data_IF_446965309889
#
_entry.id   IF_446965309889
#
_cell.length_a   1.000
_cell.length_b   1.000
_cell.length_c   1.000
_cell.angle_alpha   90.00
_cell.angle_beta   90.00
_cell.angle_gamma   90.00
#
_symmetry.space_group_name_H-M   'P 1'
#
loop_
_entity.id
_entity.type
_entity.pdbx_description
1 polymer ?
#
# COMPACT_ATOMS: atom_id res chain seq x y z
N UNK A 1 10.69 -19.99 4.23
CA UNK A 1 8.59 -20.21 3.88
C UNK A 1 9.05 -21.24 3.52
N UNK A 2 8.30 -22.26 5.02
CA UNK A 2 7.65 -23.85 4.08
C UNK A 2 6.75 -23.85 2.84
N UNK A 3 7.78 -24.08 1.85
CA UNK A 3 7.42 -24.11 0.33
C UNK A 3 7.25 -25.78 0.10
N UNK A 4 5.96 -26.33 -0.79
CA UNK A 4 5.76 -27.41 -0.36
C UNK A 4 6.14 -27.81 -1.57
N UNK A 5 7.58 -28.74 -1.76
CA UNK A 5 8.38 -29.23 -2.67
C UNK A 5 8.09 -29.77 -4.09
N UNK A 6 6.48 -30.01 -3.76
CA UNK A 6 5.36 -30.68 -4.40
C UNK A 6 4.27 -30.60 -4.97
N UNK A 7 3.46 -30.40 -5.55
CA UNK A 7 2.41 -29.96 -6.12
C UNK A 7 1.77 -30.67 -6.79
N UNK A 8 -0.13 -31.15 -6.55
CA UNK A 8 -0.98 -32.44 -7.09
C UNK A 8 -1.62 -31.66 -8.33
N UNK A 9 -1.32 -32.68 -9.39
CA UNK A 9 -2.38 -32.47 -10.82
C UNK A 9 -3.85 -32.38 -10.57
N UNK A 10 -4.87 -31.48 -10.29
CA UNK A 10 -5.97 -31.98 -10.48
C UNK A 10 -6.95 -32.28 -11.95
N UNK A 11 -7.83 -32.94 -12.18
CA UNK A 11 -8.12 -33.32 -13.54
C UNK A 11 -8.82 -32.07 -13.60
N UNK A 12 -9.87 -32.39 -14.99
CA UNK A 12 -10.69 -30.86 -15.45
C UNK A 12 -12.33 -31.69 -13.91
N UNK A 13 -12.36 -32.95 -13.87
CA UNK A 13 -13.75 -33.34 -13.35
C UNK A 13 -13.32 -32.76 -12.02
N UNK A 14 -12.08 -32.51 -11.38
CA UNK A 14 -11.57 -31.72 -9.41
C UNK A 14 -11.05 -33.32 -8.99
N UNK A 15 -11.11 -34.34 -9.52
CA UNK A 15 -10.25 -35.54 -9.02
C UNK A 15 -8.82 -35.33 -9.25
N UNK A 16 -8.26 -35.97 -8.24
CA UNK A 16 -6.58 -35.99 -8.46
C UNK A 16 -6.32 -36.72 -9.49
N UNK A 17 -5.18 -36.75 -10.45
CA UNK A 17 -4.82 -36.43 -11.23
C UNK A 17 -3.97 -37.70 -11.50
N UNK A 18 -3.41 -37.98 -10.05
CA UNK A 18 -1.94 -38.74 -9.62
C UNK A 18 -0.97 -38.42 -9.57
N UNK A 19 -0.96 -36.92 -10.48
CA UNK A 19 0.31 -36.67 -11.02
C UNK A 19 1.13 -35.52 -10.11
N UNK A 20 2.61 -35.45 -9.88
CA UNK A 20 2.65 -34.43 -9.05
C UNK A 20 4.12 -33.79 -9.49
N UNK A 21 3.89 -32.46 -9.10
CA UNK A 21 5.38 -31.71 -10.32
C UNK A 21 5.99 -31.01 -9.29
N UNK A 22 7.20 -30.52 -9.26
CA UNK A 22 7.79 -30.14 -8.26
C UNK A 22 7.42 -28.25 -8.49
N UNK A 23 7.37 -27.78 -7.48
CA UNK A 23 7.37 -26.56 -7.38
C UNK A 23 8.62 -25.59 -8.08
N UNK A 24 8.33 -24.78 -8.97
CA UNK A 24 9.04 -24.09 -9.86
C UNK A 24 9.83 -22.82 -8.97
N UNK A 25 11.42 -22.72 -9.29
CA UNK A 25 11.36 -22.34 -8.30
C UNK A 25 11.38 -20.19 -8.03
N UNK A 26 10.60 -19.56 -9.28
CA UNK A 26 10.09 -18.29 -8.96
C UNK A 26 9.23 -18.32 -8.12
N UNK A 27 8.38 -18.94 -7.43
CA UNK A 27 7.66 -19.39 -6.17
C UNK A 27 8.47 -19.19 -5.07
N UNK A 28 9.63 -19.53 -4.90
CA UNK A 28 10.35 -19.33 -3.58
C UNK A 28 11.41 -17.73 -3.66
N UNK A 29 10.74 -16.93 -4.91
CA UNK A 29 11.50 -15.58 -5.37
C UNK A 29 10.84 -14.64 -3.63
N UNK A 30 11.95 -13.47 -3.60
CA UNK A 30 11.44 -12.77 -2.31
C UNK A 30 10.14 -12.18 -2.74
N UNK A 31 9.16 -12.05 -1.97
CA UNK A 31 7.87 -10.79 -1.98
C UNK A 31 8.32 -10.19 -1.57
N UNK A 32 8.40 -8.95 -2.41
CA UNK A 32 8.40 -7.20 -1.77
C UNK A 32 7.25 -6.41 -2.48
N UNK A 33 6.37 -6.48 -1.32
CA UNK A 33 4.81 -5.09 -1.57
C UNK A 33 5.67 -3.90 -2.06
N UNK A 34 6.50 -3.59 -1.24
CA UNK A 34 6.72 -2.01 -1.78
C UNK A 34 7.15 -1.49 -3.28
N UNK A 35 8.45 -2.93 -3.65
CA UNK A 35 8.72 -2.43 -5.14
C UNK A 35 7.51 -3.26 -6.15
N UNK A 36 6.42 -4.24 -5.95
CA UNK A 36 5.31 -4.61 -6.44
C UNK A 36 4.62 -3.31 -6.94
N UNK A 37 4.12 -2.12 -5.60
CA UNK A 37 3.63 -0.88 -5.61
C UNK A 37 4.53 -0.09 -6.22
N UNK A 38 5.41 0.58 -6.33
CA UNK A 38 5.94 1.30 -7.38
C UNK A 38 6.42 0.74 -8.39
N UNK A 39 6.22 -0.48 -9.27
CA UNK A 39 6.15 -0.78 -10.53
C UNK A 39 4.90 -0.66 -11.04
N UNK A 40 3.89 -1.13 -10.33
CA UNK A 40 2.56 -0.80 -10.51
C UNK A 40 1.56 0.04 -10.73
N UNK A 41 2.32 1.24 -9.81
CA UNK A 41 1.51 2.52 -10.47
C UNK A 41 2.37 3.17 -11.46
N UNK A 42 3.64 2.83 -11.52
CA UNK A 42 4.45 3.18 -13.14
C UNK A 42 3.91 2.68 -14.69
N UNK A 43 3.73 1.03 -14.20
CA UNK A 43 3.00 0.44 -15.15
C UNK A 43 1.48 0.73 -15.87
N UNK A 44 0.60 1.25 -14.57
CA UNK A 44 -1.12 1.35 -14.36
C UNK A 44 -1.10 2.45 -15.58
N UNK A 45 -0.29 3.64 -15.15
CA UNK A 45 -0.12 5.23 -16.25
C UNK A 45 0.05 4.87 -17.57
N UNK A 46 0.27 3.79 -18.15
CA UNK A 46 0.90 3.61 -19.32
C UNK A 46 -0.21 3.42 -20.26
N UNK A 47 -1.59 3.17 -19.86
CA UNK A 47 -2.73 2.92 -20.59
C UNK A 47 -3.74 4.03 -20.68
N UNK A 48 -2.83 5.30 -20.36
CA UNK A 48 -4.04 6.61 -20.19
C UNK A 48 -3.82 7.45 -21.76
N UNK A 49 -5.08 7.80 -21.85
CA UNK A 49 -5.33 8.77 -23.14
C UNK A 49 -4.84 10.14 -22.25
N UNK A 50 -4.19 11.49 -23.43
CA UNK A 50 -4.25 12.58 -23.06
C UNK A 50 -5.37 13.16 -23.35
N UNK A 51 -5.62 13.98 -22.22
CA UNK A 51 -6.51 15.40 -22.25
C UNK A 51 -5.85 16.50 -22.11
N UNK A 52 -6.54 17.81 -22.78
CA UNK A 52 -6.12 19.00 -22.86
C UNK A 52 -7.15 19.79 -22.78
N UNK A 53 -7.25 20.88 -22.93
CA UNK A 53 -8.41 22.03 -23.23
C UNK A 53 -7.78 22.81 -24.72
N UNK A 54 -8.52 23.19 -24.90
CA UNK A 54 -8.36 23.88 -26.63
C UNK A 54 -7.78 24.90 -26.11
N UNK A 55 -6.58 25.26 -27.17
CA UNK A 55 -5.35 26.55 -26.61
C UNK A 55 -6.15 27.90 -26.60
N UNK A 56 -6.57 27.87 -27.65
CA UNK A 56 -7.95 29.39 -27.68
C UNK A 56 -8.94 29.44 -26.78
N UNK A 57 -9.13 28.21 -25.89
CA UNK A 57 -10.23 28.61 -25.05
C UNK A 57 -10.55 29.77 -23.62
N UNK A 58 -11.41 30.91 -24.08
CA UNK A 58 -11.35 31.67 -22.95
C UNK A 58 -10.58 32.68 -23.49
N UNK A 59 -9.76 32.48 -24.78
CA UNK A 59 -9.45 33.90 -25.52
C UNK A 59 -9.72 34.53 -26.80
N UNK A 60 -11.00 33.90 -27.39
CA UNK A 60 -11.72 34.25 -28.41
C UNK A 60 -12.12 35.89 -28.04
N UNK A 61 -11.91 36.74 -27.47
CA UNK A 61 -12.75 37.91 -27.12
C UNK A 61 -11.76 38.91 -27.00
N UNK A 62 -12.31 39.80 -27.86
CA UNK A 62 -11.31 41.44 -27.84
C UNK A 62 -11.72 42.07 -26.92
N UNK A 63 -11.72 41.63 -25.21
CA UNK A 63 -11.53 42.29 -24.26
C UNK A 63 -9.98 43.06 -24.01
N UNK A 64 -10.14 44.25 -23.66
CA UNK A 64 -9.17 45.60 -22.80
C UNK A 64 -9.31 45.68 -21.72
N UNK A 65 -8.34 46.29 -20.57
CA UNK A 65 -8.30 46.90 -19.77
C UNK A 65 -9.08 48.09 -19.92
N UNK A 66 -9.94 48.57 -19.00
CA UNK A 66 -10.80 49.87 -19.12
C UNK A 66 -9.61 50.74 -17.71
N UNK A 67 -8.30 50.31 -17.40
CA UNK A 67 -7.37 51.03 -16.56
C UNK A 67 -8.54 51.54 -15.38
N UNK A 68 -7.79 52.57 -14.28
CA UNK A 68 -7.77 52.71 -13.37
C UNK A 68 -8.80 53.97 -13.39
N UNK A 69 -9.56 54.65 -12.34
CA UNK A 69 -10.86 56.12 -12.71
C UNK A 69 -12.00 55.67 -13.46
N UNK A 70 -12.72 54.52 -13.15
CA UNK A 70 -13.80 53.98 -13.29
C UNK A 70 -15.04 53.29 -12.29
N UNK A 71 -13.82 53.20 -11.37
CA UNK A 71 -14.85 52.99 -9.77
C UNK A 71 -15.34 51.26 -9.94
N UNK A 72 -13.89 50.72 -11.17
CA UNK A 72 -14.54 48.88 -11.42
C UNK A 72 -12.60 48.35 -11.26
N UNK A 73 -12.54 47.21 -10.87
CA UNK A 73 -11.75 46.40 -11.22
C UNK A 73 -10.84 46.07 -12.62
N UNK A 74 -9.36 46.40 -12.48
CA UNK A 74 -8.96 46.69 -13.90
C UNK A 74 -8.68 45.55 -14.60
N UNK A 75 -9.50 44.55 -14.65
CA UNK A 75 -9.61 42.91 -14.98
C UNK A 75 -10.11 43.59 -16.80
N UNK A 76 -9.61 42.84 -17.75
CA UNK A 76 -9.72 43.05 -19.31
C UNK A 76 -11.72 42.79 -19.18
N UNK A 77 -12.00 43.92 -20.23
CA UNK A 77 -13.47 43.80 -20.05
C UNK A 77 -13.90 43.58 -21.64
N UNK A 78 -15.19 43.26 -22.14
CA UNK A 78 -15.28 43.05 -23.31
C UNK A 78 -16.18 43.94 -23.79
N UNK A 79 -15.92 44.70 -25.02
CA UNK A 79 -16.06 45.66 -25.67
C UNK A 79 -17.22 45.92 -26.34
N UNK A 80 -17.68 46.68 -27.05
CA UNK A 80 -19.26 47.05 -27.55
C UNK A 80 -20.15 47.87 -25.92
N UNK A 81 -21.59 47.04 -26.84
CA UNK A 81 -22.77 47.38 -26.51
C UNK A 81 -23.99 46.63 -26.80
N UNK A 82 -25.18 46.93 -25.62
CA UNK A 82 -26.50 46.21 -27.08
C UNK A 82 -26.81 44.84 -26.46
N UNK A 83 -25.59 44.00 -26.08
CA UNK A 83 -25.59 42.73 -24.88
C UNK A 83 -25.32 42.66 -23.81
N UNK A 84 -25.98 41.33 -23.22
CA UNK A 84 -25.34 41.29 -21.92
C UNK A 84 -24.04 40.65 -21.39
N UNK A 85 -23.36 40.35 -22.73
CA UNK A 85 -21.67 40.36 -22.36
C UNK A 85 -21.11 41.53 -22.09
N UNK A 86 -21.31 42.29 -22.71
CA UNK A 86 -20.67 44.27 -22.93
C UNK A 86 -20.31 44.35 -21.57
N UNK A 87 -18.87 45.08 -21.52
CA UNK A 87 -18.54 45.27 -19.90
C UNK A 87 -18.09 43.81 -19.14
N UNK A 88 -18.51 42.96 -19.32
CA UNK A 88 -18.21 41.98 -18.25
C UNK A 88 -16.55 41.19 -18.76
N UNK A 89 -15.79 41.22 -17.73
CA UNK A 89 -14.59 40.45 -16.99
C UNK A 89 -14.46 39.24 -17.80
N UNK A 90 -13.18 39.07 -19.02
CA UNK A 90 -12.62 38.69 -19.97
C UNK A 90 -11.39 37.97 -19.22
N UNK A 91 -10.40 36.36 -19.80
CA UNK A 91 -9.08 36.24 -20.31
C UNK A 91 -8.80 35.88 -18.34
N UNK A 92 -9.36 36.12 -17.78
CA UNK A 92 -9.20 36.08 -16.28
C UNK A 92 -9.58 34.47 -15.84
N UNK A 93 -8.58 33.88 -14.55
CA UNK A 93 -9.34 31.99 -14.64
C UNK A 93 -10.37 32.76 -13.54
N UNK A 94 -10.68 34.00 -12.80
CA UNK A 94 -11.32 34.27 -11.96
C UNK A 94 -12.43 34.37 -12.73
N UNK A 95 -12.73 34.92 -14.20
CA UNK A 95 -13.49 35.56 -14.70
C UNK A 95 -14.32 34.23 -15.21
N UNK A 96 -15.95 34.18 -15.36
CA UNK A 96 -16.57 33.55 -15.96
C UNK A 96 -16.44 33.69 -17.83
N UNK A 97 -16.14 32.28 -18.12
CA UNK A 97 -16.03 32.47 -19.34
C UNK A 97 -14.42 32.92 -19.94
N UNK A 98 -13.75 33.04 -18.77
CA UNK A 98 -12.14 33.24 -18.80
C UNK A 98 -11.52 32.07 -19.29
N UNK A 99 -10.23 32.05 -19.51
CA UNK A 99 -9.64 31.02 -19.74
C UNK A 99 -8.87 30.57 -18.52
N UNK A 100 -9.08 28.95 -17.65
CA UNK A 100 -8.37 28.13 -16.64
C UNK A 100 -7.13 28.89 -16.23
N UNK A 101 -6.74 28.93 -15.11
CA UNK A 101 -5.34 28.83 -14.67
C UNK A 101 -4.37 27.36 -15.36
N UNK A 102 -3.05 27.95 -15.80
CA UNK A 102 -2.27 26.83 -16.01
C UNK A 102 -3.21 25.59 -17.14
N UNK A 103 -3.84 25.88 -18.42
CA UNK A 103 -4.23 25.11 -19.33
C UNK A 103 -3.78 23.78 -19.23
N UNK A 104 -4.59 23.17 -19.05
CA UNK A 104 -4.03 21.33 -19.28
C UNK A 104 -3.43 20.76 -21.07
N UNK A 105 -2.50 20.36 -21.11
CA UNK A 105 -1.49 20.13 -22.03
C UNK A 105 -1.54 18.88 -22.46
N UNK A 106 -1.44 18.28 -23.96
CA UNK A 106 -1.14 17.30 -24.22
C UNK A 106 0.17 16.51 -24.04
N UNK A 107 1.28 17.12 -24.22
CA UNK A 107 2.62 17.12 -23.86
C UNK A 107 2.77 16.90 -22.28
N UNK A 108 2.04 16.34 -21.40
CA UNK A 108 2.13 16.54 -20.04
C UNK A 108 2.82 14.70 -20.17
N UNK A 109 3.81 14.20 -19.01
CA UNK A 109 4.51 12.83 -19.07
C UNK A 109 3.30 12.08 -18.37
N UNK A 110 2.72 10.90 -19.24
CA UNK A 110 1.45 10.33 -19.24
C UNK A 110 1.89 9.07 -19.10
N UNK A 111 2.94 8.93 -19.74
CA UNK A 111 3.93 7.60 -19.55
C UNK A 111 4.99 7.34 -18.45
N UNK A 112 5.11 6.16 -17.83
CA UNK A 112 5.96 6.34 -16.91
C UNK A 112 7.16 5.01 -17.19
N UNK A 113 8.83 5.33 -17.75
CA UNK A 113 9.36 3.75 -17.82
C UNK A 113 9.87 3.76 -16.66
N UNK A 114 10.09 2.54 -16.47
CA UNK A 114 10.37 1.56 -14.98
C UNK A 114 11.02 1.05 -15.48
N UNK A 115 12.51 0.38 -14.64
CA UNK A 115 13.47 -0.36 -15.23
C UNK A 115 13.31 -1.84 -15.59
N UNK A 116 13.36 -2.59 -16.18
CA UNK A 116 13.37 -4.04 -16.77
C UNK A 116 13.09 -5.02 -15.95
N UNK A 117 14.64 -4.96 -15.12
CA UNK A 117 14.39 -6.10 -13.77
C UNK A 117 13.52 -5.68 -13.28
N UNK A 118 13.40 -4.44 -12.88
CA UNK A 118 12.23 -4.09 -11.74
C UNK A 118 11.04 -4.81 -12.21
N UNK A 119 10.71 -4.77 -13.19
CA UNK A 119 9.80 -5.27 -13.56
C UNK A 119 9.19 -6.86 -13.83
N UNK A 120 10.47 -7.12 -14.13
CA UNK A 120 10.96 -8.69 -13.47
C UNK A 120 10.54 -8.95 -12.20
N UNK A 121 10.97 -8.36 -11.05
CA UNK A 121 11.63 -8.27 -9.86
C UNK A 121 9.79 -8.42 -9.72
N UNK A 122 9.19 -7.63 -9.73
CA UNK A 122 7.81 -7.11 -9.52
C UNK A 122 6.84 -8.85 -9.86
N UNK A 123 6.70 -8.53 -10.79
CA UNK A 123 6.37 -10.30 -11.45
C UNK A 123 6.41 -11.14 -10.83
N UNK A 124 7.86 -11.52 -10.22
CA UNK A 124 8.59 -12.60 -9.84
C UNK A 124 7.79 -12.56 -8.53
N UNK A 125 7.40 -11.59 -7.67
CA UNK A 125 6.98 -11.23 -6.13
C UNK A 125 5.45 -11.92 -6.19
N UNK A 126 4.98 -11.23 -7.55
CA UNK A 126 3.11 -11.28 -7.35
C UNK A 126 3.10 -12.86 -7.47
N UNK A 127 3.99 -13.51 -8.83
CA UNK A 127 3.61 -14.99 -8.74
C UNK A 127 4.21 -15.72 -7.40
N UNK A 128 5.08 -15.53 -6.86
CA UNK A 128 5.50 -15.99 -5.86
C UNK A 128 4.16 -15.88 -4.42
N UNK A 129 3.75 -14.55 -4.13
CA UNK A 129 2.70 -14.49 -3.38
C UNK A 129 1.33 -15.33 -3.49
N UNK A 130 0.98 -16.06 -5.60
CA UNK A 130 0.16 -16.45 -5.72
C UNK A 130 0.06 -17.99 -4.61
N UNK A 131 0.99 -18.37 -4.71
CA UNK A 131 1.21 -19.73 -3.81
C UNK A 131 0.82 -19.20 -2.28
N UNK A 132 0.47 -18.19 -1.85
CA UNK A 132 0.64 -18.70 -0.53
C UNK A 132 -0.60 -18.27 0.06
N UNK A 133 -1.63 -19.10 0.60
CA UNK A 133 -2.88 -19.12 0.81
C UNK A 133 -3.54 -17.66 2.19
N UNK A 134 -2.69 -17.55 2.91
CA UNK A 134 -3.08 -16.33 3.66
C UNK A 134 -2.88 -14.70 2.61
N UNK A 135 -2.34 -14.52 2.11
CA UNK A 135 -2.12 -13.69 0.72
C UNK A 135 -3.29 -13.66 0.06
N UNK A 136 -3.87 -14.59 -0.35
CA UNK A 136 -4.83 -15.22 -1.20
C UNK A 136 -6.15 -14.77 -0.77
N UNK A 137 -6.45 -15.17 0.04
CA UNK A 137 -7.91 -14.78 1.49
C UNK A 137 -8.12 -13.55 1.80
N UNK A 138 -6.81 -13.00 2.00
CA UNK A 138 -6.96 -11.43 2.54
C UNK A 138 -6.77 -10.27 1.09
N UNK A 139 -7.28 -10.92 -0.18
CA UNK A 139 -7.28 -10.00 -1.03
C UNK A 139 -8.89 -10.44 -0.91
N UNK A 140 -9.77 -11.37 -0.44
CA UNK A 140 -10.74 -11.31 -0.52
C UNK A 140 -11.32 -12.58 -2.12
N UNK A 141 -10.35 -13.43 -2.11
CA UNK A 141 -10.54 -14.44 -2.94
C UNK A 141 -11.42 -15.71 -2.08
N UNK A 142 -12.16 -15.98 -2.82
CA UNK A 142 -12.85 -17.40 -1.77
C UNK A 142 -12.36 -18.88 -2.24
N UNK A 143 -11.10 -19.32 -0.97
CA UNK A 143 -10.21 -20.09 -1.55
C UNK A 143 -10.61 -21.49 -0.40
N UNK A 144 -11.78 -21.08 0.09
CA UNK A 144 -11.29 -22.12 1.88
C UNK A 144 -11.75 -23.20 1.29
N UNK A 145 -12.29 -23.52 0.38
CA UNK A 145 -12.48 -25.21 -0.35
C UNK A 145 -11.70 -25.72 -0.87
N UNK A 146 -10.80 -25.04 -1.56
CA UNK A 146 -9.53 -25.90 -2.32
C UNK A 146 -8.70 -26.53 -1.60
N UNK A 147 -7.98 -27.57 -1.99
CA UNK A 147 -6.86 -28.41 -1.43
C UNK A 147 -6.12 -28.06 -1.14
N UNK A 148 -5.04 -27.27 -2.27
CA UNK A 148 -3.89 -26.50 -2.12
C UNK A 148 -4.05 -25.25 -3.23
N UNK A 149 -3.01 -24.51 -2.64
CA UNK A 149 -2.58 -23.57 -3.66
C UNK A 149 -0.60 -23.06 -3.51
N UNK A 150 -0.65 -23.63 -4.86
CA UNK A 150 -0.90 -23.13 -5.86
C UNK A 150 -1.97 -23.89 -6.73
N UNK A 151 -2.85 -23.68 -7.68
CA UNK A 151 -3.91 -24.94 -7.85
C UNK A 151 -3.33 -25.11 -9.55
N UNK A 152 -3.05 -26.19 -9.65
CA UNK A 152 -2.41 -26.80 -10.87
C UNK A 152 -3.22 -27.92 -11.52
N UNK A 153 -3.92 -27.93 -13.13
CA UNK A 153 -4.65 -28.29 -13.49
C UNK A 153 -4.42 -29.01 -14.62
N UNK A 154 -5.25 -30.24 -14.86
CA UNK A 154 -4.60 -30.81 -16.41
C UNK A 154 -4.75 -29.85 -17.69
N UNK A 155 -3.75 -30.37 -18.40
CA UNK A 155 -3.88 -29.52 -19.97
C UNK A 155 -4.67 -29.49 -20.70
N UNK A 156 -5.76 -30.81 -20.02
CA UNK A 156 -7.39 -30.88 -21.00
C UNK A 156 -8.20 -29.48 -20.97
N UNK A 157 -7.87 -28.86 -20.12
CA UNK A 157 -8.40 -27.51 -19.69
C UNK A 157 -8.21 -26.52 -21.07
N UNK A 158 -6.87 -26.46 -21.46
CA UNK A 158 -6.49 -25.74 -22.55
C UNK A 158 -7.61 -25.73 -23.84
N UNK A 159 -7.95 -27.26 -24.25
CA UNK A 159 -8.95 -27.66 -25.41
C UNK A 159 -10.04 -27.41 -25.24
N UNK A 160 -10.78 -26.70 -24.12
CA UNK A 160 -12.35 -26.78 -23.78
C UNK A 160 -12.57 -25.16 -24.90
N UNK A 161 -13.67 -25.65 -25.88
CA UNK A 161 -14.31 -24.69 -26.57
C UNK A 161 -15.19 -24.19 -26.23
N UNK A 162 -16.16 -24.87 -25.63
CA UNK A 162 -17.79 -24.37 -24.60
C UNK A 162 -18.02 -23.72 -23.25
N UNK A 163 -17.89 -22.22 -23.59
CA UNK A 163 -18.27 -21.55 -21.97
C UNK A 163 -18.81 -22.71 -20.66
N UNK A 164 -19.12 -23.22 -21.22
CA UNK A 164 -20.51 -23.65 -20.30
C UNK A 164 -19.26 -24.77 -19.61
N UNK A 165 -18.72 -25.64 -20.72
CA UNK A 165 -17.61 -26.83 -19.90
C UNK A 165 -16.74 -26.38 -19.44
N UNK A 166 -16.13 -25.32 -19.58
CA UNK A 166 -15.26 -24.26 -19.05
C UNK A 166 -15.84 -23.97 -17.50
N UNK A 167 -17.15 -23.20 -17.53
CA UNK A 167 -17.79 -23.75 -16.17
C UNK A 167 -17.77 -24.69 -15.29
N UNK A 168 -18.39 -25.53 -15.93
CA UNK A 168 -18.48 -27.12 -15.08
C UNK A 168 -16.59 -27.19 -14.99
N UNK A 169 -16.39 -26.92 -15.57
CA UNK A 169 -14.29 -27.65 -15.01
C UNK A 169 -14.07 -26.10 -13.31
N UNK A 170 -14.08 -25.23 -13.44
CA UNK A 170 -14.55 -24.23 -12.68
C UNK A 170 -15.11 -24.76 -11.58
N UNK A 171 -16.37 -25.23 -11.82
CA UNK A 171 -16.92 -25.42 -10.24
C UNK A 171 -16.06 -27.31 -9.64
N UNK A 172 -16.26 -28.17 -10.54
CA UNK A 172 -15.15 -29.14 -10.16
C UNK A 172 -14.27 -28.83 -9.24
N UNK A 173 -13.28 -28.13 -9.81
CA UNK A 173 -11.81 -27.24 -9.08
C UNK A 173 -12.11 -26.90 -7.96
N UNK A 174 -13.16 -26.74 -7.62
CA UNK A 174 -13.82 -25.42 -6.57
C UNK A 174 -13.59 -24.16 -6.42
N UNK A 175 -13.28 -23.52 -7.46
CA UNK A 175 -12.79 -22.21 -8.11
C UNK A 175 -14.30 -21.20 -8.26
N UNK A 176 -15.63 -21.69 -8.17
CA UNK A 176 -16.59 -21.40 -8.86
C UNK A 176 -16.92 -20.42 -7.84
N UNK A 177 -17.00 -20.53 -6.36
CA UNK A 177 -17.49 -19.63 -4.72
C UNK A 177 -16.36 -18.43 -5.56
N UNK A 178 -15.35 -18.48 -5.82
CA UNK A 178 -14.74 -17.07 -6.69
C UNK A 178 -15.59 -16.26 -7.66
N UNK A 179 -16.21 -17.08 -8.77
CA UNK A 179 -16.87 -16.85 -9.52
C UNK A 179 -18.27 -15.96 -9.82
N UNK A 180 -18.88 -17.02 -8.67
CA UNK A 180 -19.88 -16.33 -7.73
C UNK A 180 -19.72 -15.30 -7.17
N UNK A 181 -19.27 -15.04 -6.13
CA UNK A 181 -18.68 -13.85 -5.97
C UNK A 181 -18.36 -12.48 -6.71
N UNK A 182 -17.69 -12.58 -8.18
CA UNK A 182 -17.65 -11.34 -9.05
C UNK A 182 -19.55 -11.49 -9.54
N UNK A 183 -20.04 -12.28 -9.72
CA UNK A 183 -21.14 -11.81 -10.12
C UNK A 183 -22.02 -11.20 -9.29
N UNK A 184 -22.05 -11.57 -7.92
CA UNK A 184 -22.86 -10.92 -7.00
C UNK A 184 -22.70 -9.15 -6.55
N UNK A 185 -21.33 -8.93 -7.00
CA UNK A 185 -20.43 -8.12 -6.90
C UNK A 185 -20.77 -6.90 -7.84
N UNK A 186 -21.19 -6.87 -8.93
CA UNK A 186 -21.75 -6.30 -9.73
C UNK A 186 -22.18 -4.69 -9.42
N UNK A 187 -22.08 -3.90 -9.20
CA UNK A 187 -22.51 -2.45 -9.08
C UNK A 187 -22.59 -1.39 -9.71
N UNK A 188 -23.30 -0.26 -9.86
CA UNK A 188 -23.23 0.65 -10.83
C UNK A 188 -22.42 1.62 -10.16
N UNK A 189 -20.78 1.99 -10.85
CA UNK A 189 -20.02 2.94 -10.42
C UNK A 189 -20.38 3.89 -9.52
N UNK A 190 -19.58 4.04 -8.59
CA UNK A 190 -19.84 5.71 -7.90
C UNK A 190 -19.42 7.34 -8.94
N UNK A 191 -20.06 8.26 -8.62
CA UNK A 191 -19.78 9.31 -9.43
C UNK A 191 -19.74 9.61 -10.92
N UNK A 192 -19.23 10.68 -11.54
CA UNK A 192 -19.43 11.29 -13.31
C UNK A 192 -19.27 9.62 -13.90
N UNK A 193 -17.81 8.57 -13.26
CA UNK A 193 -17.76 7.72 -14.47
C UNK A 193 -18.49 6.84 -15.00
N UNK A 194 -20.08 7.33 -14.79
CA UNK A 194 -20.75 6.41 -14.94
C UNK A 194 -21.22 6.42 -16.57
N UNK A 195 -21.23 7.98 -16.82
CA UNK A 195 -21.60 8.65 -17.90
C UNK A 195 -20.07 8.28 -19.19
N UNK A 196 -18.73 8.02 -18.86
CA UNK A 196 -17.54 8.07 -19.64
C UNK A 196 -16.93 6.46 -19.67
N UNK A 197 -18.32 5.70 -20.04
CA UNK A 197 -18.06 4.38 -20.65
C UNK A 197 -17.73 3.57 -19.35
N UNK A 198 -17.59 3.93 -18.44
CA UNK A 198 -17.35 2.91 -16.78
C UNK A 198 -18.42 2.46 -15.84
N UNK A 199 -19.73 2.33 -16.51
CA UNK A 199 -21.04 2.36 -15.59
C UNK A 199 -21.05 1.59 -14.60
N UNK A 200 -20.42 0.07 -14.96
CA UNK A 200 -20.18 -0.73 -13.83
C UNK A 200 -18.88 -0.92 -13.44
N UNK A 201 -19.06 -1.53 -12.04
CA UNK A 201 -17.86 -1.88 -11.18
C UNK A 201 -18.07 -3.25 -10.66
N UNK A 202 -17.01 -4.10 -10.79
CA UNK A 202 -17.25 -5.66 -10.11
C UNK A 202 -16.17 -6.62 -9.82
N UNK A 203 -15.61 -7.13 -8.88
CA UNK A 203 -14.47 -7.87 -8.30
C UNK A 203 -13.93 -8.45 -9.44
N UNK A 204 -12.90 -8.80 -9.38
CA UNK A 204 -11.76 -9.83 -9.96
C UNK A 204 -11.85 -11.29 -9.96
N UNK A 205 -12.16 -11.96 -10.88
CA UNK A 205 -11.96 -13.79 -10.41
C UNK A 205 -10.65 -14.79 -10.41
N UNK A 206 -10.84 -15.76 -10.91
CA UNK A 206 -9.42 -16.45 -11.01
C UNK A 206 -8.99 -15.51 -12.05
N UNK A 207 -7.26 -15.66 -12.17
CA UNK A 207 -6.29 -16.09 -13.50
C UNK A 207 -6.15 -17.47 -13.82
N UNK A 208 -6.66 -17.74 -15.06
CA UNK A 208 -6.29 -19.20 -15.55
C UNK A 208 -5.05 -18.84 -16.50
N UNK A 209 -3.81 -19.68 -16.34
CA UNK A 209 -2.92 -19.44 -16.61
C UNK A 209 -2.52 -20.46 -17.31
N UNK A 210 -2.25 -20.54 -19.06
CA UNK A 210 -2.19 -21.50 -19.98
C UNK A 210 -0.45 -21.47 -20.36
N UNK A 211 -0.23 -22.50 -21.38
CA UNK A 211 0.60 -22.60 -22.23
C UNK A 211 0.77 -22.42 -23.49
N UNK A 212 -0.68 -23.61 -24.09
CA UNK A 212 -0.88 -22.96 -25.32
C UNK A 212 -2.90 -22.54 -25.56
N UNK A 213 -3.13 -22.38 -26.69
CA UNK A 213 -4.34 -21.39 -26.73
C UNK A 213 -5.07 -22.58 -27.97
N UNK A 214 -5.23 -23.49 -27.02
CA UNK A 214 -6.16 -24.03 -27.96
C UNK A 214 -7.74 -24.00 -28.47
N UNK A 215 -8.14 -23.11 -27.74
CA UNK A 215 -9.87 -22.71 -27.34
C UNK A 215 -10.09 -22.27 -26.13
N UNK A 216 -9.19 -22.27 -25.09
CA UNK A 216 -9.62 -21.60 -23.91
C UNK A 216 -9.93 -20.15 -23.22
N UNK A 217 -9.16 -19.62 -24.24
CA UNK A 217 -9.45 -18.07 -24.12
C UNK A 217 -10.83 -17.63 -24.47
N UNK A 218 -11.25 -17.96 -25.81
CA UNK A 218 -12.72 -18.04 -25.84
C UNK A 218 -13.79 -18.49 -25.31
N UNK A 219 -13.34 -19.29 -24.69
CA UNK A 219 -14.33 -20.36 -23.63
C UNK A 219 -13.77 -20.08 -21.92
N UNK A 220 -13.47 -18.90 -21.84
CA UNK A 220 -13.16 -18.31 -20.37
C UNK A 220 -13.88 -16.70 -20.51
N UNK A 221 -13.24 -16.48 -21.84
CA UNK A 221 -13.88 -14.94 -22.05
C UNK A 221 -14.70 -14.21 -21.20
N UNK A 222 -16.32 -15.01 -21.50
CA UNK A 222 -17.44 -14.47 -21.18
C UNK A 222 -18.10 -14.57 -19.96
N UNK A 223 -16.83 -15.41 -18.77
CA UNK A 223 -17.19 -15.90 -17.52
C UNK A 223 -17.06 -14.21 -16.54
N UNK A 224 -17.88 -13.46 -16.56
CA UNK A 224 -17.59 -12.41 -15.41
C UNK A 224 -16.42 -12.87 -14.17
N UNK A 225 -15.27 -11.80 -14.71
CA UNK A 225 -14.12 -11.64 -13.51
C UNK A 225 -12.69 -12.67 -13.60
N UNK A 226 -13.56 -13.95 -14.37
CA UNK A 226 -12.26 -14.83 -14.86
C UNK A 226 -11.25 -14.18 -15.86
N UNK A 227 -9.99 -13.91 -16.09
CA UNK A 227 -8.96 -13.45 -16.99
C UNK A 227 -7.97 -14.43 -17.02
N UNK A 228 -8.14 -14.66 -18.62
CA UNK A 228 -6.97 -15.42 -19.10
C UNK A 228 -5.43 -14.83 -19.42
N UNK A 229 -4.46 -15.70 -18.95
CA UNK A 229 -3.00 -15.57 -19.58
C UNK A 229 -1.94 -16.53 -19.99
N UNK A 230 -1.18 -16.16 -20.69
CA UNK A 230 -0.41 -16.99 -21.48
C UNK A 230 1.21 -16.75 -20.64
N UNK A 231 1.48 -18.13 -20.02
CA UNK A 231 2.99 -18.14 -18.96
C UNK A 231 3.91 -17.27 -19.34
N UNK A 232 3.90 -16.67 -21.06
CA UNK A 232 5.06 -16.11 -21.10
C UNK A 232 5.71 -14.69 -21.52
N UNK A 233 3.58 -14.53 -20.96
CA UNK A 233 3.38 -12.91 -21.05
C UNK A 233 2.53 -12.14 -19.61
N UNK A 234 2.95 -13.27 -18.48
CA UNK A 234 2.50 -12.76 -17.10
C UNK A 234 2.43 -11.10 -17.27
N UNK A 235 1.64 -10.36 -17.15
CA UNK A 235 1.04 -9.04 -16.58
C UNK A 235 0.75 -9.20 -15.22
N UNK A 236 1.69 -8.14 -14.49
CA UNK A 236 1.92 -7.60 -13.07
C UNK A 236 0.11 -7.16 -13.21
N UNK A 237 -0.38 -6.16 -13.56
CA UNK A 237 -1.46 -5.77 -13.79
C UNK A 237 -2.92 -6.82 -13.30
N UNK A 238 -2.50 -7.78 -13.95
CA UNK A 238 -2.80 -8.98 -13.89
C UNK A 238 -3.29 -9.94 -12.55
N UNK A 239 -1.46 -9.96 -12.23
CA UNK A 239 -1.15 -10.77 -10.83
C UNK A 239 -1.35 -10.05 -9.70
N UNK A 240 -1.35 -8.55 -9.60
CA UNK A 240 -1.16 -7.95 -8.56
C UNK A 240 -2.27 -6.95 -8.72
N UNK A 241 -3.63 -6.62 -8.91
CA UNK A 241 -4.56 -5.94 -9.79
C UNK A 241 -4.80 -4.83 -8.35
N UNK A 242 -4.63 -3.18 -8.72
CA UNK A 242 -4.50 -2.80 -7.62
C UNK A 242 -3.29 -2.49 -6.43
N UNK A 243 -2.52 -2.95 -6.96
CA UNK A 243 -0.90 -3.15 -6.18
C UNK A 243 -0.96 -4.30 -4.92
N UNK A 244 -2.28 -4.71 -4.84
CA UNK A 244 -1.67 -5.98 -3.85
C UNK A 244 -1.25 -7.03 -3.78
N UNK A 245 -1.17 -7.93 -3.09
CA UNK A 245 -0.60 -9.58 -3.71
C UNK A 245 -1.45 -11.01 -3.43
N UNK A 246 -1.11 -11.55 -4.22
CA UNK A 246 -1.88 -13.09 -3.86
C UNK A 246 -3.16 -13.13 -4.80
N UNK A 247 -3.06 -12.70 -5.92
CA UNK A 247 -4.66 -13.10 -6.82
C UNK A 247 -4.49 -14.77 -6.78
N UNK A 248 -5.57 -15.42 -6.82
CA UNK A 248 -5.95 -16.92 -7.09
C UNK A 248 -5.65 -16.72 -8.28
N UNK A 249 -4.83 -17.70 -8.87
CA UNK A 249 -4.01 -18.04 -10.13
C UNK A 249 -4.65 -19.40 -10.46
N UNK A 250 -5.07 -20.00 -11.38
CA UNK A 250 -5.07 -21.62 -11.81
C UNK A 250 -4.47 -21.67 -12.91
N UNK A 251 -3.26 -22.68 -12.32
CA UNK A 251 -2.45 -23.19 -13.57
C UNK A 251 -2.44 -24.39 -14.42
N UNK A 252 -2.35 -24.02 -15.80
CA UNK A 252 -2.29 -25.54 -16.31
C UNK A 252 -0.98 -26.60 -16.28
N UNK A 253 -0.78 -27.31 -16.31
CA UNK A 253 0.50 -28.55 -16.16
C UNK A 253 1.31 -28.17 -16.85
N UNK A 254 1.04 -27.88 -18.13
CA UNK A 254 2.13 -26.94 -19.38
C UNK A 254 2.34 -25.90 -18.83
N UNK A 255 1.92 -25.09 -18.21
CA UNK A 255 2.17 -23.47 -17.73
C UNK A 255 2.84 -23.81 -16.74
N UNK A 256 2.74 -24.29 -16.03
CA UNK A 256 3.70 -24.80 -14.29
C UNK A 256 5.01 -25.22 -14.97
N UNK A 257 4.75 -26.20 -15.67
CA UNK A 257 6.28 -26.86 -16.03
C UNK A 257 7.09 -25.98 -16.98
N UNK A 258 6.62 -24.65 -17.66
CA UNK A 258 7.12 -23.75 -18.27
C UNK A 258 7.80 -22.74 -17.28
N UNK A 259 7.59 -22.67 -16.33
CA UNK A 259 7.58 -21.49 -14.71
C UNK A 259 9.36 -21.60 -15.27
N UNK A 260 10.12 -22.75 -14.95
CA UNK A 260 11.63 -22.87 -14.60
C UNK A 260 12.02 -22.37 -16.00
N UNK A 261 11.75 -22.78 -17.01
CA UNK A 261 12.37 -22.29 -18.31
C UNK A 261 12.21 -20.92 -18.47
N UNK A 262 11.15 -20.00 -18.40
CA UNK A 262 11.07 -19.05 -18.03
C UNK A 262 11.78 -17.78 -17.11
N UNK A 263 11.68 -18.53 -15.99
CA UNK A 263 12.13 -17.35 -14.53
C UNK A 263 13.80 -18.10 -14.38
N UNK A 264 14.09 -19.11 -15.08
CA UNK A 264 15.11 -19.63 -14.46
C UNK A 264 14.84 -20.68 -13.08
N UNK A 265 16.10 -21.61 -12.41
CA UNK A 265 15.93 -21.75 -11.54
C UNK A 265 17.47 -22.25 -10.99
N UNK A 266 18.07 -23.18 -9.87
CA UNK A 266 19.36 -23.35 -9.52
C UNK A 266 19.73 -24.04 -10.65
N UNK A 267 19.30 -25.18 -11.30
CA UNK A 267 19.91 -26.07 -12.37
C UNK A 267 19.53 -25.34 -13.99
N UNK A 268 18.40 -24.77 -14.38
CA UNK A 268 17.91 -24.12 -15.49
C UNK A 268 18.47 -22.55 -15.91
N UNK A 269 19.04 -22.37 -16.77
CA UNK A 269 19.47 -20.82 -17.22
C UNK A 269 18.06 -19.95 -17.48
N UNK A 270 17.27 -18.94 -17.65
CA UNK A 270 16.86 -18.22 -17.63
C UNK A 270 16.56 -18.02 -19.02
N UNK A 271 15.75 -18.34 -20.01
CA UNK A 271 14.89 -17.87 -21.48
C UNK A 271 15.09 -16.28 -21.50
N UNK A 272 15.45 -15.48 -20.58
CA UNK A 272 15.57 -14.13 -20.40
C UNK A 272 16.82 -13.78 -20.39
N UNK A 273 17.77 -13.83 -20.89
CA UNK A 273 18.96 -13.33 -21.57
C UNK A 273 19.49 -12.30 -20.47
N UNK A 274 20.45 -12.95 -19.78
CA UNK A 274 21.11 -11.90 -18.39
C UNK A 274 20.17 -11.81 -17.10
N UNK A 275 19.37 -12.72 -17.30
CA UNK A 275 18.16 -12.70 -16.32
C UNK A 275 18.49 -13.93 -14.93
N UNK A 276 18.50 -13.81 -13.75
CA UNK A 276 18.56 -14.54 -12.88
C UNK A 276 17.24 -13.98 -11.55
N UNK A 277 16.84 -14.97 -10.84
CA UNK A 277 15.59 -14.77 -9.80
C UNK A 277 15.93 -13.88 -9.22
N UNK A 278 15.35 -13.12 -8.22
CA UNK A 278 15.85 -12.21 -7.01
C UNK A 278 16.61 -13.10 -5.52
N UNK A 279 17.57 -12.75 -5.38
CA UNK A 279 17.96 -13.41 -3.73
C UNK A 279 17.58 -13.22 -2.86
N UNK A 280 17.40 -13.69 -1.79
CA UNK A 280 17.04 -13.40 -0.27
C UNK A 280 17.47 -13.18 0.30
N UNK A 281 17.99 -11.36 1.23
CA UNK A 281 18.23 -11.05 2.14
C UNK A 281 19.10 -11.95 3.27
N UNK A 282 17.67 -12.21 3.45
CA UNK A 282 17.17 -13.30 4.59
C UNK A 282 17.04 -14.63 4.31
N UNK A 283 17.85 -15.59 4.81
CA UNK A 283 17.39 -17.30 4.67
C UNK A 283 16.49 -18.38 5.18
N UNK A 284 16.07 -17.17 6.33
CA UNK A 284 14.62 -17.25 7.07
C UNK A 284 13.92 -16.29 7.34
N UNK A 285 12.81 -16.47 6.79
CA UNK A 285 11.79 -15.40 7.13
C UNK A 285 10.94 -15.65 8.64
N UNK A 286 10.92 -16.63 9.18
CA UNK A 286 10.36 -16.90 11.01
C UNK A 286 11.16 -16.43 11.83
N UNK A 287 11.36 -15.12 12.18
CA UNK A 287 12.48 -14.00 13.00
C UNK A 287 11.95 -14.61 14.71
N UNK A 288 10.94 -15.33 14.96
CA UNK A 288 10.61 -15.57 16.22
C UNK A 288 11.22 -17.44 16.35
N UNK A 289 10.77 -18.28 15.12
CA UNK A 289 11.99 -19.41 14.99
C UNK A 289 14.19 -19.12 15.23
N UNK A 290 14.31 -17.92 14.64
CA UNK A 290 15.57 -17.88 14.38
C UNK A 290 16.07 -17.41 16.39
N UNK A 291 15.27 -16.07 16.76
CA UNK A 291 15.43 -15.93 17.88
C UNK A 291 15.22 -17.09 19.22
N UNK A 292 13.89 -17.54 19.06
CA UNK A 292 14.16 -18.86 20.16
C UNK A 292 14.81 -20.44 19.64
N UNK A 293 15.96 -20.12 18.41
CA UNK A 293 16.45 -20.89 18.89
C UNK A 293 17.76 -21.32 20.18
N UNK A 294 18.33 -22.59 20.25
CA UNK A 294 19.69 -22.74 21.14
C UNK A 294 20.20 -21.75 21.10
N UNK A 295 21.20 -21.51 19.89
CA UNK A 295 22.13 -20.88 19.94
C UNK A 295 21.71 -19.29 20.48
N UNK A 296 21.35 -19.14 19.62
CA UNK A 296 20.27 -17.55 20.74
C UNK A 296 20.19 -17.28 22.09
N UNK A 297 19.40 -18.46 22.20
CA UNK A 297 18.93 -18.54 23.85
C UNK A 297 19.41 -18.60 24.44
N UNK A 298 20.75 -19.25 24.10
CA UNK A 298 21.53 -20.31 25.36
C UNK A 298 22.54 -18.38 25.53
N UNK A 299 22.96 -17.58 24.95
CA UNK A 299 23.60 -16.28 25.25
C UNK A 299 22.51 -15.68 25.70
N UNK A 300 21.67 -15.00 25.55
CA UNK A 300 20.99 -14.38 25.86
C UNK A 300 20.67 -14.42 27.38
N UNK A 301 20.61 -12.92 28.05
CA UNK A 301 20.24 -12.86 29.26
C UNK A 301 18.28 -12.68 29.27
N UNK A 302 18.27 -13.42 30.52
CA UNK A 302 16.64 -13.72 31.23
C UNK A 302 15.49 -12.10 30.99
N UNK A 303 14.69 -12.48 30.62
CA UNK A 303 14.03 -11.04 30.23
C UNK A 303 13.20 -10.34 31.44
N UNK A 304 13.88 -9.16 31.62
CA UNK A 304 13.19 -8.40 32.66
C UNK A 304 11.73 -8.15 32.34
N UNK A 305 10.99 -8.49 33.18
CA UNK A 305 9.84 -7.81 33.33
C UNK A 305 10.02 -6.44 33.85
N UNK A 306 9.62 -5.51 32.68
CA UNK A 306 9.49 -4.27 32.85
C UNK A 306 8.46 -3.56 33.98
N UNK A 307 8.53 -3.60 35.28
CA UNK A 307 7.35 -2.79 35.76
C UNK A 307 7.58 -1.27 35.29
N UNK A 308 6.40 -0.57 35.15
CA UNK A 308 6.38 0.78 34.70
C UNK A 308 5.84 1.02 35.96
N UNK A 309 7.00 1.74 36.85
CA UNK A 309 6.17 2.25 38.15
C UNK A 309 5.42 4.10 37.75
N UNK A 310 4.19 4.14 37.89
CA UNK A 310 3.97 5.24 37.50
C UNK A 310 4.07 5.99 38.75
N UNK A 311 5.11 6.91 39.00
CA UNK A 311 5.51 7.34 40.00
C UNK A 311 4.55 8.98 39.97
N UNK A 312 2.99 9.13 40.37
CA UNK A 312 3.28 10.51 40.64
C UNK A 312 3.63 11.07 41.79
N UNK A 313 4.68 12.29 40.96
CA UNK A 313 5.13 13.02 41.74
C UNK A 313 4.18 14.05 43.05
N UNK A 314 4.54 13.24 43.95
CA UNK A 314 3.58 14.35 45.58
C UNK A 314 4.42 15.29 45.60
N UNK A 315 3.85 16.16 46.05
CA UNK A 315 4.22 17.66 46.03
C UNK A 315 4.80 17.55 48.33
N UNK A 316 6.16 17.04 48.31
CA UNK A 316 6.56 16.57 49.72
C UNK A 316 6.76 17.81 50.88
N UNK A 317 6.48 18.87 50.13
CA UNK A 317 5.89 20.42 51.45
C UNK A 317 4.04 20.03 51.76
N UNK A 318 3.35 19.68 50.78
CA UNK A 318 1.70 19.33 51.04
C UNK A 318 1.60 17.70 51.55
N UNK A 319 2.46 17.00 51.25
CA UNK A 319 2.68 15.40 51.84
C UNK A 319 3.47 15.11 52.43
N UNK A 320 3.27 14.79 53.79
CA UNK A 320 4.23 14.38 54.73
C UNK A 320 5.11 13.02 54.98
N UNK A 321 4.22 12.08 54.31
CA UNK A 321 5.02 11.01 53.79
C UNK A 321 5.81 10.90 53.19
N UNK A 322 5.16 11.76 51.90
CA UNK A 322 6.55 11.65 50.93
C UNK A 322 7.98 12.88 51.58
N UNK A 323 7.49 13.69 52.38
CA UNK A 323 8.72 14.40 52.80
C UNK A 323 9.29 13.34 53.80
N UNK A 324 8.96 12.84 54.28
CA UNK A 324 9.23 11.29 55.38
C UNK A 324 10.30 10.77 54.38
N UNK A 325 9.74 10.53 53.63
CA UNK A 325 10.29 9.48 52.77
C UNK A 325 11.43 9.65 51.91
N UNK A 326 11.04 11.13 51.52
CA UNK A 326 12.54 12.02 51.57
C UNK A 326 13.79 12.42 51.63
N UNK A 327 13.17 12.73 53.32
CA UNK A 327 13.93 13.24 54.19
C UNK A 327 13.31 13.23 55.53
N UNK A 328 14.03 11.97 55.99
CA UNK A 328 13.69 11.42 57.81
C UNK A 328 14.62 12.29 58.75
N UNK A 329 15.30 13.80 58.10
CA UNK A 329 15.50 14.62 59.60
C UNK A 329 13.95 15.84 59.49
N UNK A 330 13.39 15.50 58.89
CA UNK A 330 11.64 16.53 58.54
C UNK A 330 11.04 15.92 60.11
N UNK A 331 11.31 14.95 60.67
CA UNK A 331 10.89 14.75 61.53
C UNK A 331 11.22 15.08 63.15
N UNK A 332 12.69 15.01 62.93
CA UNK A 332 13.40 15.36 64.47
C UNK A 332 13.19 17.10 63.57
N UNK A 333 13.58 18.11 63.16
CA UNK A 333 12.91 19.50 62.54
C UNK A 333 11.96 19.58 62.86
N UNK A 334 11.16 18.89 63.01
CA UNK A 334 9.47 19.10 63.25
C UNK A 334 9.31 18.90 64.92
N UNK A 335 9.92 18.06 65.35
CA UNK A 335 10.01 17.34 66.96
C UNK A 335 10.78 18.68 68.03
N UNK A 336 11.80 19.25 67.53
CA UNK A 336 12.55 20.19 67.88
C UNK A 336 12.39 21.58 67.57
N UNK A 337 11.25 21.52 67.01
CA UNK A 337 10.73 23.15 66.27
C UNK A 337 11.80 23.73 65.60
N UNK A 338 12.91 23.11 65.20
CA UNK A 338 14.09 23.69 64.82
C UNK A 338 14.06 25.45 64.02
N UNK A 339 12.46 25.10 63.34
CA UNK A 339 12.09 26.46 62.32
C UNK A 339 11.54 27.99 63.57
N UNK A 340 11.75 27.36 64.82
CA UNK A 340 11.52 28.65 65.85
C UNK A 340 12.56 29.29 66.53
N UNK A 341 13.56 28.30 66.47
CA UNK A 341 14.49 28.44 67.55
C UNK A 341 14.97 29.99 67.61
N UNK A 342 14.67 30.59 69.24
CA UNK A 342 14.71 32.17 69.29
C UNK A 342 16.24 31.99 69.14
N UNK A 343 16.67 33.15 68.58
CA UNK A 343 18.08 33.79 68.80
C UNK A 343 18.50 34.62 70.13
N UNK A 344 19.12 34.33 70.17
CA UNK A 344 19.76 34.99 71.90
C UNK A 344 20.02 35.80 71.63
N UNK A 345 18.93 37.26 72.49
CA UNK A 345 19.01 38.62 72.32
C UNK A 345 20.52 39.15 72.85
N UNK A 346 21.14 39.39 71.76
CA UNK A 346 22.35 40.26 71.84
C UNK A 346 22.14 41.42 71.91
N UNK A 347 21.98 42.19 72.95
CA UNK A 347 22.46 43.91 73.43
C UNK A 347 23.63 44.49 72.39
N UNK A 348 23.90 44.36 71.06
CA UNK A 348 24.40 44.88 70.93
C UNK A 348 24.87 46.46 71.04
N UNK A 349 25.65 47.00 71.94
CA UNK A 349 25.46 48.02 71.77
C UNK A 349 27.03 49.02 71.13
N UNK A 350 26.20 49.67 70.09
CA UNK A 350 26.78 50.00 68.64
C UNK A 350 27.84 51.14 69.37
N UNK A 351 28.90 51.24 69.85
CA UNK A 351 29.71 52.10 70.23
C UNK A 351 29.57 53.45 68.85
N UNK A 352 28.93 52.94 67.82
CA UNK A 352 29.01 54.07 66.53
C UNK A 352 27.69 54.15 66.32
N UNK A 353 26.64 53.84 67.41
CA UNK A 353 25.52 54.14 66.83
C UNK A 353 25.31 55.82 66.75
N UNK A 354 25.70 56.72 67.46
CA UNK A 354 25.44 58.26 67.00
C UNK A 354 26.13 58.51 65.64
N UNK A 355 27.20 57.65 65.62
CA UNK A 355 27.61 58.35 63.94
C UNK A 355 27.17 57.73 62.83
N UNK A 356 26.98 56.24 62.96
CA UNK A 356 25.73 55.72 62.19
C UNK A 356 24.69 56.10 62.06
N UNK A 357 23.97 57.04 63.14
CA UNK A 357 22.38 57.41 62.95
C UNK A 357 22.19 58.85 62.39
N UNK A 358 23.65 59.05 62.64
CA UNK A 358 24.22 60.78 61.92
C UNK A 358 24.30 60.75 60.90
N UNK A 359 25.05 60.03 60.13
CA UNK A 359 25.38 59.39 58.69
C UNK A 359 24.21 59.13 58.28
N UNK A 360 23.29 57.87 58.98
CA UNK A 360 21.70 57.88 58.30
C UNK A 360 20.75 59.29 57.91
N UNK A 361 20.85 59.96 58.73
CA UNK A 361 19.90 61.41 58.99
C UNK A 361 21.05 62.51 58.01
N UNK A 362 21.96 62.38 57.87
CA UNK A 362 22.38 63.66 56.80
C UNK A 362 22.06 63.17 55.60
N UNK A 363 21.23 63.84 54.72
CA UNK A 363 20.69 64.24 53.91
C UNK A 363 21.16 63.66 52.65
#
# INVERSE_FOLDING_TARGET
MSTRPQVSVHGVSGSDAGVTIVLPAVFKAPIRPDIVHSVWTGVAKNKRQAYAVASNAGEQTSAESWGTGRAVARIPRVGGSGTHRSGQGAFGNMCRGGRMFAPTKTWRKWHVKVNLNEKRYATASAIAASAVAPLVLARGHRVETIAEVPLVVSNDIESLTKTKDAVAALKAVGAHRDVARVVKSKTIRAGKGKLRNRRWTQRRGPLVVYSENKGLVKAFRNIPGVETCDVRHLNLLQLAPGSHLGRFVIWTEGAFNLLDNIWGSESVASAKSGYSLPANILANADVSRIIESQEIQSILKPAKEIQEKDIRKMNPLKNKQELLRLNPYSKTFAEKKLGSIKEPKTKVKNAQKAKFMQILKDN
#
